data_IF_546198487416
#
_entry.id   IF_546198487416
#
_cell.length_a   1.000
_cell.length_b   1.000
_cell.length_c   1.000
_cell.angle_alpha   90.00
_cell.angle_beta   90.00
_cell.angle_gamma   90.00
#
_symmetry.space_group_name_H-M   'P 1'
#
loop_
_entity.id
_entity.type
_entity.pdbx_description
1 polymer ?
#
# COMPACT_ATOMS: atom_id res chain seq x y z
N UNK A 1 85.36 -62.09 19.36
CA UNK A 1 84.77 -61.66 20.82
C UNK A 1 83.43 -61.92 20.56
N UNK A 2 82.96 -62.88 19.97
CA UNK A 2 81.74 -62.22 19.07
C UNK A 2 80.81 -63.51 19.31
N UNK A 3 79.16 -62.68 18.91
CA UNK A 3 77.85 -63.37 19.26
C UNK A 3 77.73 -64.66 18.90
N UNK A 4 77.13 -65.48 19.48
CA UNK A 4 77.18 -67.03 19.29
C UNK A 4 76.29 -67.19 18.31
N UNK A 5 76.50 -68.05 16.99
CA UNK A 5 75.81 -68.95 15.81
C UNK A 5 73.99 -68.51 16.16
N UNK A 6 73.79 -69.25 17.03
CA UNK A 6 72.56 -69.31 17.19
C UNK A 6 71.84 -68.16 17.78
N UNK A 7 72.62 -66.73 17.87
CA UNK A 7 71.94 -65.56 18.25
C UNK A 7 72.08 -64.31 17.28
N UNK A 8 73.21 -64.67 16.14
CA UNK A 8 73.65 -63.65 15.19
C UNK A 8 72.50 -63.15 14.73
N UNK A 9 71.60 -63.83 14.62
CA UNK A 9 70.20 -63.31 13.35
C UNK A 9 69.51 -62.30 14.52
N UNK A 10 68.74 -62.66 15.62
CA UNK A 10 68.42 -62.14 16.88
C UNK A 10 68.93 -60.98 17.31
N UNK A 11 70.35 -60.56 17.47
CA UNK A 11 70.82 -59.71 17.10
C UNK A 11 71.60 -58.53 16.18
N UNK A 12 71.52 -59.11 15.05
CA UNK A 12 71.27 -58.55 14.01
C UNK A 12 69.91 -57.89 14.25
N UNK A 13 68.72 -58.38 14.09
CA UNK A 13 67.19 -57.85 14.25
C UNK A 13 67.13 -56.93 15.02
N UNK A 14 67.67 -56.96 16.36
CA UNK A 14 67.93 -56.77 17.08
C UNK A 14 68.43 -54.67 17.34
N UNK A 15 69.35 -54.82 16.38
CA UNK A 15 70.46 -53.62 16.14
C UNK A 15 69.75 -52.89 14.45
N UNK A 16 69.04 -53.35 14.19
CA UNK A 16 68.32 -52.82 13.07
C UNK A 16 67.64 -51.77 13.52
N UNK A 17 67.89 -50.64 12.56
CA UNK A 17 66.43 -49.65 13.06
C UNK A 17 65.11 -49.88 12.52
N UNK A 18 64.32 -49.95 13.66
CA UNK A 18 62.96 -50.25 13.92
C UNK A 18 62.21 -48.55 13.63
N UNK A 19 60.96 -49.16 12.77
CA UNK A 19 60.22 -47.71 12.86
C UNK A 19 59.37 -47.25 14.15
N UNK A 20 59.09 -46.04 13.83
CA UNK A 20 58.49 -45.61 15.05
C UNK A 20 56.86 -46.01 15.60
N UNK A 21 56.92 -46.06 16.48
CA UNK A 21 55.66 -46.53 17.35
C UNK A 21 54.29 -46.17 16.80
N UNK A 22 54.74 -44.77 16.48
CA UNK A 22 53.61 -43.72 16.04
C UNK A 22 53.36 -43.93 14.67
N UNK A 23 54.50 -44.52 13.57
CA UNK A 23 54.53 -45.03 12.62
C UNK A 23 53.76 -46.07 11.86
N UNK A 24 53.76 -47.09 13.34
CA UNK A 24 53.23 -48.49 13.12
C UNK A 24 51.82 -48.27 13.51
N UNK A 25 51.32 -47.47 14.34
CA UNK A 25 49.69 -47.36 14.92
C UNK A 25 49.18 -46.49 13.74
N UNK A 26 49.99 -45.75 12.94
CA UNK A 26 49.20 -45.14 11.61
C UNK A 26 49.11 -46.09 10.27
N UNK A 27 50.00 -47.14 10.38
CA UNK A 27 50.13 -48.15 9.48
C UNK A 27 49.05 -49.12 9.83
N UNK A 28 49.11 -49.44 11.07
CA UNK A 28 47.80 -50.63 11.52
C UNK A 28 46.34 -49.83 11.04
N UNK A 29 46.08 -48.76 11.43
CA UNK A 29 45.17 -48.24 11.62
C UNK A 29 44.34 -48.14 10.13
N UNK A 30 45.34 -47.84 9.22
CA UNK A 30 45.16 -48.04 7.71
C UNK A 30 44.75 -49.05 6.96
N UNK A 31 45.21 -50.54 7.60
CA UNK A 31 45.26 -51.79 7.08
C UNK A 31 44.08 -52.67 7.98
N UNK A 32 43.84 -52.47 9.49
CA UNK A 32 42.85 -52.60 10.20
C UNK A 32 42.71 -52.12 11.22
N UNK A 33 41.58 -51.10 11.39
CA UNK A 33 41.22 -49.98 12.40
C UNK A 33 41.00 -50.50 13.88
N UNK A 34 40.54 -51.85 14.38
CA UNK A 34 40.46 -52.74 15.23
C UNK A 34 42.04 -52.87 15.57
N UNK A 35 42.53 -52.29 15.38
CA UNK A 35 44.47 -52.92 16.03
C UNK A 35 44.39 -54.15 16.46
N UNK A 36 44.08 -55.08 15.38
CA UNK A 36 44.46 -56.03 16.08
C UNK A 36 45.96 -56.87 16.40
N UNK A 37 46.61 -56.54 14.96
CA UNK A 37 47.89 -56.48 15.09
C UNK A 37 49.03 -56.00 16.12
N UNK A 38 48.17 -54.54 16.21
CA UNK A 38 49.08 -53.93 17.08
C UNK A 38 50.02 -54.32 18.45
N UNK A 39 49.70 -54.90 18.89
CA UNK A 39 50.28 -55.41 20.64
C UNK A 39 51.59 -56.28 19.55
N UNK A 40 51.28 -56.83 18.97
CA UNK A 40 53.05 -58.06 18.39
C UNK A 40 53.79 -56.88 17.57
N UNK A 41 53.08 -56.21 16.90
CA UNK A 41 53.83 -54.89 16.24
C UNK A 41 55.03 -53.80 17.28
N UNK A 42 54.43 -53.48 18.25
CA UNK A 42 54.88 -53.11 19.01
C UNK A 42 56.09 -53.48 19.91
N UNK A 43 55.75 -55.36 20.25
CA UNK A 43 56.76 -56.05 20.43
C UNK A 43 57.48 -56.04 19.95
N UNK A 44 57.68 -56.19 18.83
CA UNK A 44 58.94 -56.72 17.43
C UNK A 44 59.72 -54.91 17.73
N UNK A 45 59.33 -53.96 17.89
CA UNK A 45 60.01 -52.87 18.08
C UNK A 45 60.41 -52.54 19.63
N UNK A 46 60.19 -53.51 21.07
CA UNK A 46 60.48 -53.43 21.97
C UNK A 46 59.98 -52.87 22.50
N UNK A 47 58.70 -52.39 22.90
CA UNK A 47 57.32 -51.89 23.26
C UNK A 47 57.39 -53.03 24.38
N UNK A 48 56.76 -52.76 25.65
CA UNK A 48 56.65 -53.41 27.09
C UNK A 48 55.36 -53.55 26.78
N UNK A 49 54.95 -54.95 27.10
CA UNK A 49 53.29 -55.29 26.34
C UNK A 49 52.26 -54.69 27.86
N UNK A 50 52.99 -54.35 28.54
CA UNK A 50 51.85 -53.46 30.27
C UNK A 50 51.46 -51.59 29.04
N UNK A 51 52.24 -51.41 28.11
CA UNK A 51 51.76 -50.03 27.41
C UNK A 51 51.02 -50.15 26.32
N UNK A 52 51.14 -51.94 25.67
CA UNK A 52 49.71 -51.85 24.33
C UNK A 52 48.81 -51.36 25.05
N UNK A 53 48.03 -51.35 25.90
CA UNK A 53 46.38 -50.57 26.14
C UNK A 53 46.65 -49.10 26.29
N UNK A 54 47.87 -48.60 26.20
CA UNK A 54 47.89 -46.61 26.03
C UNK A 54 48.12 -46.35 24.77
N UNK A 55 48.69 -47.37 24.26
CA UNK A 55 49.01 -47.01 22.13
C UNK A 55 47.77 -47.12 21.58
N UNK A 56 46.89 -48.52 22.13
CA UNK A 56 45.36 -48.85 21.35
C UNK A 56 44.68 -47.50 21.34
N UNK A 57 44.53 -46.54 22.88
CA UNK A 57 43.80 -46.16 23.32
C UNK A 57 44.15 -44.34 22.65
N UNK A 58 45.88 -44.32 22.14
CA UNK A 58 46.27 -43.24 21.70
C UNK A 58 46.18 -43.28 20.01
N UNK A 59 45.61 -44.36 19.78
CA UNK A 59 45.86 -44.71 18.33
C UNK A 59 44.38 -43.98 17.93
N UNK A 60 43.53 -43.67 18.62
CA UNK A 60 41.79 -42.96 18.58
C UNK A 60 42.20 -41.46 18.73
N UNK A 61 42.20 -40.77 17.50
CA UNK A 61 41.82 -38.93 17.73
C UNK A 61 40.47 -39.14 18.10
N UNK A 62 40.75 -37.86 19.35
CA UNK A 62 39.46 -37.24 20.33
C UNK A 62 39.52 -35.83 18.97
N UNK A 63 38.51 -35.04 18.47
CA UNK A 63 38.55 -34.29 18.03
C UNK A 63 39.03 -33.05 18.75
N UNK A 64 39.55 -31.99 18.17
CA UNK A 64 39.97 -30.80 18.33
C UNK A 64 38.78 -29.95 19.71
N UNK A 65 38.84 -29.16 20.45
CA UNK A 65 38.12 -28.86 21.67
C UNK A 65 36.87 -28.11 20.54
N UNK A 66 37.76 -27.09 19.61
CA UNK A 66 36.70 -25.96 19.25
C UNK A 66 35.72 -26.99 17.90
N UNK A 67 36.13 -28.08 17.76
CA UNK A 67 35.28 -29.04 16.38
C UNK A 67 33.77 -29.61 17.63
N UNK A 68 34.35 -29.88 18.67
CA UNK A 68 33.84 -30.50 19.62
C UNK A 68 32.40 -29.17 20.62
N UNK A 69 33.23 -28.37 20.23
CA UNK A 69 32.04 -26.98 20.83
C UNK A 69 30.91 -26.33 19.37
N UNK A 70 31.51 -26.62 18.24
CA UNK A 70 30.94 -26.70 16.40
C UNK A 70 29.54 -27.82 16.62
N UNK A 71 30.26 -29.21 17.22
CA UNK A 71 29.11 -29.96 17.41
C UNK A 71 28.12 -29.88 18.73
N UNK A 72 28.48 -29.22 19.21
CA UNK A 72 27.63 -28.93 20.71
C UNK A 72 26.62 -27.71 20.10
N UNK A 73 27.10 -26.85 19.22
CA UNK A 73 25.88 -25.55 19.24
C UNK A 73 25.19 -26.11 18.03
N UNK A 74 25.78 -26.95 16.99
CA UNK A 74 24.99 -27.87 15.94
C UNK A 74 24.29 -28.64 16.33
N UNK A 75 24.03 -29.18 17.86
CA UNK A 75 23.20 -30.17 18.60
C UNK A 75 23.07 -31.49 18.17
N UNK A 76 24.95 -31.80 17.60
CA UNK A 76 25.09 -33.01 17.15
C UNK A 76 24.88 -33.85 18.52
N UNK A 77 25.05 -33.40 19.69
CA UNK A 77 24.93 -34.20 20.73
C UNK A 77 23.65 -34.12 21.68
N UNK A 78 22.30 -33.73 20.63
CA UNK A 78 21.39 -33.63 21.33
C UNK A 78 20.07 -34.34 20.49
N UNK A 79 20.03 -36.28 20.90
CA UNK A 79 19.66 -36.97 19.65
C UNK A 79 18.12 -36.26 19.29
N UNK A 80 17.10 -36.06 20.25
CA UNK A 80 15.63 -35.40 19.14
C UNK A 80 16.08 -34.66 18.95
N UNK A 81 17.22 -33.63 18.69
CA UNK A 81 17.28 -32.47 17.86
C UNK A 81 17.62 -32.33 16.60
N UNK A 82 19.03 -33.48 16.60
CA UNK A 82 19.45 -34.11 15.19
C UNK A 82 18.55 -34.83 14.66
N UNK A 83 17.87 -35.30 15.44
CA UNK A 83 16.99 -36.45 14.48
C UNK A 83 15.24 -35.67 13.93
N UNK A 84 15.43 -34.53 14.66
CA UNK A 84 14.32 -33.38 14.18
C UNK A 84 14.86 -32.72 12.47
N UNK A 85 16.15 -32.64 12.63
CA UNK A 85 16.81 -31.55 11.66
C UNK A 85 17.61 -32.58 10.54
N UNK A 86 17.31 -33.89 10.79
CA UNK A 86 17.97 -35.11 9.65
C UNK A 86 19.62 -34.89 9.80
N UNK A 87 19.84 -34.46 10.79
CA UNK A 87 21.28 -34.25 10.96
C UNK A 87 22.54 -35.25 10.19
N UNK A 88 21.89 -36.34 10.60
CA UNK A 88 22.40 -38.26 10.28
C UNK A 88 22.34 -38.48 9.19
N UNK A 89 21.42 -38.01 8.48
CA UNK A 89 21.28 -38.36 7.24
C UNK A 89 21.92 -37.92 6.24
N UNK A 90 22.20 -39.04 4.90
CA UNK A 90 23.28 -39.39 3.72
C UNK A 90 24.54 -39.39 4.34
N UNK A 91 24.94 -39.82 5.84
CA UNK A 91 25.65 -40.02 6.02
C UNK A 91 26.30 -41.39 5.13
N UNK A 92 27.73 -40.85 4.66
CA UNK A 92 28.46 -42.04 3.82
C UNK A 92 29.24 -43.16 4.17
N UNK A 93 29.11 -44.17 4.49
CA UNK A 93 29.76 -45.49 4.57
C UNK A 93 31.55 -45.28 4.52
N UNK A 94 32.06 -44.52 3.34
CA UNK A 94 33.38 -44.52 3.00
C UNK A 94 33.61 -43.19 3.83
N UNK A 95 32.97 -42.31 4.66
CA UNK A 95 34.03 -41.52 4.81
C UNK A 95 34.04 -42.15 6.82
N UNK A 96 33.21 -43.41 6.78
CA UNK A 96 33.06 -43.90 8.32
C UNK A 96 34.81 -44.69 7.93
N UNK A 97 34.65 -45.45 7.12
CA UNK A 97 36.02 -46.28 6.54
C UNK A 97 37.33 -45.18 6.56
N UNK A 98 37.48 -44.19 6.02
CA UNK A 98 38.50 -43.32 5.94
C UNK A 98 38.54 -42.43 6.91
N UNK A 99 37.99 -42.32 7.92
CA UNK A 99 38.03 -41.70 9.41
C UNK A 99 38.62 -42.74 10.30
N UNK A 100 37.87 -43.68 10.36
CA UNK A 100 38.49 -45.03 10.78
C UNK A 100 39.98 -45.51 10.39
N UNK A 101 40.35 -45.18 9.24
CA UNK A 101 41.20 -45.52 8.67
C UNK A 101 42.51 -44.02 9.61
N UNK A 102 41.93 -42.77 9.61
CA UNK A 102 42.82 -41.67 10.52
C UNK A 102 42.65 -42.04 12.16
N UNK A 103 42.64 -43.11 12.57
CA UNK A 103 41.94 -43.29 13.73
C UNK A 103 40.50 -42.18 14.57
N UNK A 104 39.85 -41.87 13.96
CA UNK A 104 38.55 -41.16 13.90
C UNK A 104 37.74 -42.04 14.36
N UNK A 105 36.86 -42.50 15.01
CA UNK A 105 35.87 -43.66 15.56
C UNK A 105 34.61 -43.50 14.82
N UNK A 106 33.77 -44.20 14.28
CA UNK A 106 32.50 -44.17 13.79
C UNK A 106 31.42 -43.21 14.62
N UNK A 107 31.57 -42.95 15.84
CA UNK A 107 30.83 -41.93 16.27
C UNK A 107 31.26 -40.76 16.13
N UNK A 108 32.38 -40.02 16.22
CA UNK A 108 33.25 -38.92 15.59
C UNK A 108 33.14 -38.44 14.48
N UNK A 109 32.96 -39.49 13.70
CA UNK A 109 32.85 -39.35 11.66
C UNK A 109 30.96 -39.11 12.04
N UNK A 110 30.11 -40.12 12.70
CA UNK A 110 29.04 -39.03 12.41
C UNK A 110 28.65 -37.71 13.08
N UNK A 111 29.00 -37.55 14.10
CA UNK A 111 29.25 -36.38 14.67
C UNK A 111 29.67 -34.84 13.65
N UNK A 112 31.05 -35.09 12.96
CA UNK A 112 31.39 -34.39 12.14
C UNK A 112 30.41 -34.30 11.02
N UNK A 113 29.88 -35.57 10.91
CA UNK A 113 28.79 -35.17 9.72
C UNK A 113 27.44 -34.22 10.23
N UNK A 114 26.73 -34.78 11.33
CA UNK A 114 26.15 -34.18 11.92
C UNK A 114 26.01 -32.10 11.74
N UNK A 115 27.61 -31.99 11.81
CA UNK A 115 27.56 -30.56 12.40
C UNK A 115 27.70 -29.69 10.70
N UNK A 116 27.89 -30.41 9.73
CA UNK A 116 28.41 -29.89 8.73
C UNK A 116 27.29 -29.37 7.91
N UNK A 117 26.18 -29.36 8.32
CA UNK A 117 25.24 -28.74 7.09
C UNK A 117 25.79 -27.14 7.33
N UNK A 118 25.10 -26.81 6.11
CA UNK A 118 25.07 -25.29 6.35
C UNK A 118 23.27 -24.75 6.34
N UNK A 119 22.73 -24.82 7.56
CA UNK A 119 21.61 -23.38 8.18
C UNK A 119 21.43 -22.48 7.48
N UNK A 120 20.01 -22.73 7.32
CA UNK A 120 19.25 -21.27 6.92
C UNK A 120 19.40 -20.10 7.63
N UNK A 121 20.02 -19.39 7.32
CA UNK A 121 20.23 -17.66 7.64
C UNK A 121 19.17 -17.10 8.99
N UNK A 122 19.06 -16.40 9.51
CA UNK A 122 18.48 -15.74 10.44
C UNK A 122 17.40 -15.23 9.36
N UNK A 123 17.64 -14.53 8.31
CA UNK A 123 16.59 -13.75 7.40
C UNK A 123 15.71 -14.66 6.91
N UNK A 124 15.77 -15.89 6.29
CA UNK A 124 15.32 -16.86 5.60
C UNK A 124 14.16 -17.67 7.33
N UNK A 125 15.25 -17.68 8.36
CA UNK A 125 14.60 -18.05 9.27
C UNK A 125 13.19 -16.85 9.62
N UNK A 126 13.13 -15.85 9.88
CA UNK A 126 11.82 -14.61 9.60
C UNK A 126 11.26 -14.76 8.69
N UNK A 127 11.33 -15.07 7.39
CA UNK A 127 10.57 -15.41 6.19
C UNK A 127 9.83 -16.51 6.50
N UNK A 128 10.54 -17.95 6.95
CA UNK A 128 9.56 -19.20 7.37
C UNK A 128 8.47 -18.95 7.86
N UNK A 129 9.32 -18.28 9.46
CA UNK A 129 8.22 -17.52 10.91
C UNK A 129 7.09 -16.84 9.86
N UNK A 130 7.01 -15.78 9.07
CA UNK A 130 5.97 -14.67 8.52
C UNK A 130 4.87 -15.61 7.35
N UNK A 131 6.01 -16.73 6.82
CA UNK A 131 4.84 -17.36 5.69
C UNK A 131 3.86 -18.78 7.09
N UNK A 132 4.44 -18.76 7.82
CA UNK A 132 3.60 -19.83 9.02
C UNK A 132 4.38 -21.14 8.59
N UNK A 133 5.26 -21.46 7.97
CA UNK A 133 6.40 -22.44 7.69
C UNK A 133 6.67 -23.16 9.08
N UNK A 134 7.39 -22.44 10.08
CA UNK A 134 7.67 -22.65 10.97
C UNK A 134 7.05 -21.94 12.29
N UNK A 135 6.80 -22.02 13.16
CA UNK A 135 7.00 -21.13 14.27
C UNK A 135 8.15 -20.44 14.82
N UNK A 136 7.75 -20.05 16.47
CA UNK A 136 9.13 -19.20 17.16
C UNK A 136 9.36 -20.15 18.11
N UNK A 137 9.17 -21.04 18.76
CA UNK A 137 9.91 -22.10 18.93
C UNK A 137 11.36 -22.73 18.24
N UNK A 138 10.93 -22.99 17.08
CA UNK A 138 11.59 -23.60 15.64
C UNK A 138 12.64 -22.46 15.25
N UNK A 139 12.09 -21.15 15.19
CA UNK A 139 12.78 -20.15 14.54
C UNK A 139 14.13 -20.09 16.29
N UNK A 140 13.92 -19.90 17.35
CA UNK A 140 14.65 -20.16 18.60
C UNK A 140 15.70 -21.62 18.53
N UNK A 141 15.05 -22.52 17.80
CA UNK A 141 16.24 -23.27 17.95
C UNK A 141 17.36 -23.34 16.03
N UNK A 142 16.73 -22.87 15.30
CA UNK A 142 17.23 -22.04 14.45
C UNK A 142 18.29 -21.21 14.54
N UNK A 143 18.04 -20.06 15.72
CA UNK A 143 19.09 -19.34 16.35
C UNK A 143 19.70 -19.53 17.35
N UNK A 144 19.63 -21.05 17.80
CA UNK A 144 20.17 -21.53 18.73
C UNK A 144 21.69 -22.34 18.05
N UNK A 145 20.98 -22.91 17.09
CA UNK A 145 22.14 -23.94 16.15
C UNK A 145 22.91 -22.84 15.15
N UNK A 146 22.69 -21.73 14.48
CA UNK A 146 23.45 -20.82 14.50
C UNK A 146 24.31 -19.96 15.18
N UNK A 147 24.71 -20.33 16.43
CA UNK A 147 25.44 -19.57 17.77
C UNK A 147 24.84 -18.41 17.98
N UNK A 148 23.52 -18.06 17.93
CA UNK A 148 22.79 -16.80 18.53
C UNK A 148 23.07 -17.01 20.05
N UNK A 149 23.51 -16.34 20.35
CA UNK A 149 24.08 -15.89 22.04
C UNK A 149 22.12 -15.99 22.41
N UNK A 150 21.75 -16.34 23.47
CA UNK A 150 20.09 -16.50 24.14
C UNK A 150 19.71 -15.38 24.50
N UNK A 151 20.82 -14.41 25.01
CA UNK A 151 20.44 -13.22 25.25
C UNK A 151 19.54 -12.22 24.07
N UNK A 152 20.44 -12.36 22.52
CA UNK A 152 19.66 -11.86 21.35
C UNK A 152 18.49 -12.52 20.06
N UNK A 153 18.41 -13.53 21.20
CA UNK A 153 17.19 -14.49 20.16
C UNK A 153 15.65 -14.10 20.04
N UNK A 154 15.45 -13.28 21.45
CA UNK A 154 14.18 -13.13 21.45
C UNK A 154 13.83 -11.56 20.90
N UNK A 155 15.50 -10.57 21.16
CA UNK A 155 15.64 -9.66 20.34
C UNK A 155 15.45 -9.40 18.72
N UNK A 156 16.18 -10.12 18.39
CA UNK A 156 16.13 -10.49 16.45
C UNK A 156 14.66 -10.97 16.21
N UNK A 157 14.38 -11.57 17.10
CA UNK A 157 12.87 -11.92 17.00
C UNK A 157 11.93 -11.33 16.77
N UNK A 158 12.03 -10.00 17.75
CA UNK A 158 10.78 -9.34 18.06
C UNK A 158 10.80 -8.17 16.71
N UNK A 159 12.24 -7.97 16.23
CA UNK A 159 12.24 -7.21 14.64
C UNK A 159 12.12 -7.78 13.64
N UNK A 160 12.15 -9.32 13.90
CA UNK A 160 11.26 -9.81 12.25
C UNK A 160 10.53 -9.19 11.15
N UNK A 161 9.37 -8.99 12.15
CA UNK A 161 8.24 -8.28 11.74
C UNK A 161 8.68 -6.61 10.93
N UNK A 162 8.18 -6.39 10.09
CA UNK A 162 8.03 -5.18 9.02
C UNK A 162 7.28 -4.16 9.82
N UNK A 163 7.86 -2.76 10.16
CA UNK A 163 6.93 -1.71 10.74
C UNK A 163 6.06 -1.21 9.64
N UNK A 164 5.21 -0.36 10.25
CA UNK A 164 3.90 -0.30 9.22
C UNK A 164 4.66 0.90 8.31
N UNK A 165 4.88 0.86 7.18
CA UNK A 165 5.09 1.81 6.09
C UNK A 165 4.60 2.89 6.77
N UNK A 166 5.48 4.44 6.21
CA UNK A 166 5.16 5.83 6.31
C UNK A 166 3.60 6.55 5.75
N UNK A 167 2.95 5.30 4.47
CA UNK A 167 2.89 6.05 3.70
C UNK A 167 0.81 5.37 4.73
N UNK A 168 1.01 4.07 4.97
CA UNK A 168 -0.10 3.49 5.96
C UNK A 168 -0.33 3.93 7.08
N UNK A 169 0.89 4.45 7.84
CA UNK A 169 0.86 5.24 9.54
C UNK A 169 -0.21 6.78 9.26
N UNK A 170 0.39 6.97 7.98
CA UNK A 170 -0.85 8.57 7.63
C UNK A 170 -1.80 8.13 7.42
N UNK A 171 -2.05 7.17 6.57
CA UNK A 171 -3.64 6.67 6.33
C UNK A 171 -4.55 6.25 7.41
N UNK A 172 -4.12 5.21 8.01
CA UNK A 172 -4.32 4.70 9.48
C UNK A 172 -4.41 5.93 10.51
N UNK A 173 -3.53 6.97 10.45
CA UNK A 173 -4.10 7.78 11.24
C UNK A 173 -5.56 9.05 10.37
N UNK A 174 -5.70 9.19 9.38
CA UNK A 174 -6.45 9.98 8.66
C UNK A 174 -7.66 9.33 8.89
N UNK A 175 -8.14 7.95 9.29
CA UNK A 175 -9.18 6.84 9.03
C UNK A 175 -9.49 6.72 10.45
N UNK A 176 -8.38 7.32 11.44
CA UNK A 176 -9.32 6.71 12.79
C UNK A 176 -8.56 5.81 13.33
N UNK A 177 -7.76 5.15 12.91
CA UNK A 177 -7.24 3.74 13.18
C UNK A 177 -6.35 3.83 13.89
N UNK A 178 -5.51 5.12 13.91
CA UNK A 178 -4.37 5.00 15.15
C UNK A 178 -4.15 6.40 15.26
N UNK A 179 -3.89 6.81 16.89
CA UNK A 179 -3.99 7.77 17.74
C UNK A 179 -2.64 8.74 16.70
N UNK A 180 -2.70 10.02 17.37
CA UNK A 180 -1.37 11.13 17.19
C UNK A 180 -0.10 10.29 18.28
N UNK A 181 -0.71 9.30 19.09
CA UNK A 181 1.06 9.05 19.93
C UNK A 181 1.26 7.92 19.33
N UNK A 182 0.75 6.95 18.84
CA UNK A 182 1.16 5.74 18.11
C UNK A 182 1.73 5.93 16.62
N UNK A 183 1.27 7.21 16.00
CA UNK A 183 1.90 8.02 14.84
C UNK A 183 3.29 8.43 15.28
N UNK A 184 3.53 8.64 16.65
CA UNK A 184 5.05 9.21 16.68
C UNK A 184 5.87 8.09 16.93
N UNK A 185 4.98 7.38 17.95
CA UNK A 185 5.45 5.65 18.02
C UNK A 185 5.98 4.82 17.13
N UNK A 186 5.35 5.03 15.72
CA UNK A 186 5.91 4.23 14.95
C UNK A 186 7.16 4.87 13.93
N UNK A 187 6.96 6.49 13.99
CA UNK A 187 7.91 7.24 13.72
C UNK A 187 9.42 6.70 14.20
N UNK A 188 9.26 7.01 15.27
CA UNK A 188 10.63 6.30 16.31
C UNK A 188 11.01 5.09 16.30
N UNK A 189 10.01 4.02 15.62
CA UNK A 189 10.51 2.58 15.44
C UNK A 189 10.78 2.91 14.06
N UNK A 190 10.66 3.66 13.09
CA UNK A 190 11.36 3.84 11.91
C UNK A 190 12.73 4.17 11.94
N UNK A 191 13.31 4.41 13.12
CA UNK A 191 14.62 5.29 13.43
C UNK A 191 15.09 6.19 13.76
N UNK A 192 13.39 7.11 13.17
CA UNK A 192 13.67 9.10 13.50
C UNK A 192 14.04 9.55 14.72
N UNK A 193 15.37 10.07 14.84
CA UNK A 193 14.98 10.94 16.67
C UNK A 193 13.86 11.92 17.05
N UNK A 194 13.73 12.00 18.41
CA UNK A 194 12.57 12.40 18.71
C UNK A 194 12.07 13.65 17.85
N UNK A 195 12.80 14.88 17.57
CA UNK A 195 12.47 15.83 17.19
C UNK A 195 12.19 15.65 15.68
N UNK A 196 12.81 14.88 15.00
CA UNK A 196 11.89 14.45 13.53
C UNK A 196 10.84 13.61 13.88
N UNK A 197 10.59 12.70 14.58
CA UNK A 197 9.60 12.21 14.67
C UNK A 197 8.39 13.13 15.08
N UNK A 198 8.71 13.97 15.95
CA UNK A 198 7.14 14.63 16.13
C UNK A 198 6.78 15.74 15.07
N UNK A 199 8.28 16.01 14.43
CA UNK A 199 8.47 17.09 13.18
C UNK A 199 7.05 16.13 11.95
N UNK A 200 7.56 14.90 11.86
CA UNK A 200 6.47 13.65 11.25
C UNK A 200 5.03 13.66 11.77
N UNK A 201 5.10 13.62 12.85
CA UNK A 201 3.88 13.25 13.55
C UNK A 201 3.10 14.85 12.86
N UNK A 202 3.56 15.80 13.53
CA UNK A 202 2.77 17.05 13.09
C UNK A 202 2.26 17.49 11.58
N UNK A 203 3.47 16.57 10.96
CA UNK A 203 2.73 16.89 8.88
C UNK A 203 1.93 16.06 8.59
N UNK A 204 1.63 14.79 9.29
CA UNK A 204 0.93 13.83 9.78
C UNK A 204 -0.75 14.07 9.77
N UNK A 205 -0.86 14.75 11.27
CA UNK A 205 -1.80 15.65 11.51
C UNK A 205 -2.31 16.60 10.90
N UNK A 206 -1.08 17.98 10.22
CA UNK A 206 -2.03 18.82 9.48
C UNK A 206 -2.38 17.91 7.96
N UNK A 207 -1.83 17.22 7.29
CA UNK A 207 -2.62 16.33 6.09
C UNK A 207 -3.68 15.96 6.68
N UNK A 208 -3.85 15.38 7.61
CA UNK A 208 -5.07 14.81 7.74
C UNK A 208 -6.25 15.24 8.10
N UNK A 209 -5.76 16.65 9.20
CA UNK A 209 -6.86 17.71 8.76
C UNK A 209 -7.88 17.43 7.60
N UNK A 210 -9.51 17.71 7.42
CA UNK A 210 -9.98 17.86 6.22
C UNK A 210 -9.64 19.29 5.92
N UNK A 211 -9.30 19.76 4.70
CA UNK A 211 -9.10 21.00 4.04
C UNK A 211 -10.49 21.16 4.47
N UNK A 212 -10.55 22.42 5.05
CA UNK A 212 -12.01 22.91 5.34
C UNK A 212 -12.83 23.17 4.19
N UNK A 213 -13.88 22.66 3.96
CA UNK A 213 -14.62 22.77 2.75
C UNK A 213 -14.52 23.87 2.08
N UNK A 214 -13.68 24.36 1.23
CA UNK A 214 -12.07 25.48 0.49
C UNK A 214 -13.38 26.53 -0.12
N UNK A 215 -14.23 27.12 0.45
CA UNK A 215 -14.79 27.86 0.08
C UNK A 215 -14.20 28.88 -1.42
N UNK A 216 -14.80 28.14 -2.31
CA UNK A 216 -13.96 28.02 -3.52
C UNK A 216 -14.03 29.68 -4.19
N UNK A 217 -12.80 30.38 -5.08
CA UNK A 217 -12.97 31.41 -5.59
C UNK A 217 -14.51 31.60 -6.16
N UNK A 218 -15.06 30.93 -6.63
CA UNK A 218 -16.04 30.75 -7.51
C UNK A 218 -17.04 31.07 -6.40
N UNK A 219 -16.94 29.61 -5.11
CA UNK A 219 -18.35 30.43 -3.89
C UNK A 219 -18.03 31.76 -3.44
N UNK A 220 -16.85 32.47 -3.66
CA UNK A 220 -16.96 33.57 -3.18
C UNK A 220 -17.59 34.73 -3.96
N UNK A 221 -17.16 34.56 -5.58
CA UNK A 221 -17.61 35.43 -6.45
C UNK A 221 -19.23 35.36 -6.54
N UNK A 222 -19.81 34.05 -6.46
CA UNK A 222 -21.31 34.00 -6.39
C UNK A 222 -22.13 34.31 -5.54
N UNK A 223 -21.42 34.30 -4.08
CA UNK A 223 -21.57 34.70 -2.88
C UNK A 223 -21.95 36.52 -2.87
N UNK A 224 -20.76 37.31 -3.79
CA UNK A 224 -20.82 38.74 -4.09
C UNK A 224 -21.80 38.62 -4.77
N UNK A 225 -21.72 37.95 -5.82
CA UNK A 225 -22.82 38.67 -7.40
C UNK A 225 -24.14 38.33 -6.88
N UNK A 226 -24.37 37.34 -5.77
CA UNK A 226 -25.86 37.23 -4.95
C UNK A 226 -26.12 38.28 -3.94
N UNK A 227 -24.84 39.22 -3.65
CA UNK A 227 -25.32 39.88 -2.54
C UNK A 227 -25.36 39.83 -1.13
N UNK A 228 -25.27 37.59 -0.94
CA UNK A 228 -25.02 37.28 0.10
C UNK A 228 -24.09 37.62 1.00
N UNK A 229 -22.80 38.60 0.48
CA UNK A 229 -21.71 39.49 1.02
C UNK A 229 -21.33 40.49 0.57
N UNK A 230 -20.92 41.35 1.02
CA UNK A 230 -20.18 43.28 0.68
C UNK A 230 -19.00 42.60 -0.38
N UNK A 231 -18.73 43.95 -0.52
CA UNK A 231 -17.41 44.03 -1.96
C UNK A 231 -16.06 43.49 -0.95
N UNK A 232 -15.86 44.37 0.00
CA UNK A 232 -15.12 44.30 1.04
C UNK A 232 -15.01 42.90 1.65
N UNK A 233 -15.77 42.20 2.42
CA UNK A 233 -15.98 40.77 2.81
C UNK A 233 -15.04 39.68 1.61
N UNK A 234 -15.93 39.54 0.11
CA UNK A 234 -15.01 39.20 -0.76
C UNK A 234 -13.87 39.53 -1.12
N UNK A 235 -13.67 40.62 -1.56
CA UNK A 235 -12.53 40.77 -1.10
C UNK A 235 -10.87 40.64 0.00
N UNK A 236 -11.74 40.86 1.20
CA UNK A 236 -10.86 40.21 2.39
C UNK A 236 -10.88 38.49 2.10
N UNK A 237 -11.84 37.05 1.84
CA UNK A 237 -11.78 36.40 1.57
C UNK A 237 -10.69 35.66 0.67
N UNK A 238 -10.80 37.03 -0.24
CA UNK A 238 -9.77 36.36 -1.76
C UNK A 238 -8.05 36.48 -1.46
N UNK A 239 -8.14 37.50 -0.76
CA UNK A 239 -6.78 38.26 0.04
C UNK A 239 -6.14 36.77 0.50
N UNK A 240 -7.32 36.14 1.66
CA UNK A 240 -6.79 35.05 2.71
C UNK A 240 -6.61 33.75 1.78
N UNK A 241 -6.98 33.77 0.68
CA UNK A 241 -7.07 32.86 -0.16
C UNK A 241 -5.16 32.56 -1.16
N UNK A 242 -5.22 33.89 -0.52
CA UNK A 242 -3.39 34.08 -1.71
C UNK A 242 -3.69 34.94 -3.17
N UNK A 243 -4.77 35.19 -3.68
CA UNK A 243 -5.06 36.31 -4.38
C UNK A 243 -4.01 37.25 -4.55
N UNK A 244 -3.25 38.07 -5.87
CA UNK A 244 -2.77 39.12 -6.19
C UNK A 244 -3.93 40.42 -5.90
N UNK A 245 -3.62 41.37 -5.47
CA UNK A 245 -4.24 43.04 -5.97
C UNK A 245 -5.12 43.17 -6.82
N UNK A 246 -3.97 43.19 -7.68
CA UNK A 246 -4.02 43.21 -9.11
C UNK A 246 -5.34 42.73 -9.65
N UNK A 247 -5.39 40.88 -9.50
CA UNK A 247 -6.44 39.86 -9.90
C UNK A 247 -7.43 40.12 -9.60
N UNK A 248 -7.71 40.38 -8.14
CA UNK A 248 -8.90 40.44 -7.37
C UNK A 248 -9.50 41.52 -7.44
N UNK A 249 -8.93 43.29 -7.99
CA UNK A 249 -9.85 44.13 -8.37
C UNK A 249 -10.51 44.04 -9.54
N UNK A 250 -9.54 43.20 -10.55
CA UNK A 250 -10.52 42.73 -12.00
C UNK A 250 -11.47 41.73 -11.18
N UNK A 251 -11.32 40.65 -10.67
CA UNK A 251 -12.38 39.74 -10.57
C UNK A 251 -13.79 40.18 -10.00
N UNK A 252 -13.67 41.50 -9.39
CA UNK A 252 -14.83 41.96 -8.18
C UNK A 252 -15.46 42.66 -9.64
N UNK A 253 -14.57 44.09 -9.70
CA UNK A 253 -14.81 44.85 -11.50
C UNK A 253 -15.79 43.93 -12.53
N UNK A 254 -15.31 42.34 -12.66
CA UNK A 254 -16.02 41.92 -13.29
C UNK A 254 -17.57 41.33 -13.16
N UNK A 255 -17.92 40.77 -11.80
CA UNK A 255 -18.77 40.71 -10.84
C UNK A 255 -19.51 42.12 -10.75
N UNK A 256 -19.42 43.10 -10.72
CA UNK A 256 -19.86 44.33 -10.67
C UNK A 256 -20.75 44.86 -12.20
N UNK A 257 -20.00 44.36 -12.89
CA UNK A 257 -21.20 44.58 -14.52
C UNK A 257 -21.35 43.77 -14.80
N UNK A 258 -21.20 42.34 -14.49
CA UNK A 258 -22.20 41.53 -14.71
C UNK A 258 -23.58 41.51 -14.05
N UNK A 259 -23.24 41.81 -13.11
CA UNK A 259 -24.52 42.58 -12.24
C UNK A 259 -25.48 43.70 -13.18
N UNK A 260 -24.82 44.70 -13.24
CA UNK A 260 -25.33 45.53 -13.68
C UNK A 260 -25.95 45.31 -15.14
N UNK A 261 -25.39 44.44 -15.88
CA UNK A 261 -26.18 44.22 -17.23
C UNK A 261 -26.87 43.02 -16.92
N UNK A 262 -27.41 41.95 -15.72
CA UNK A 262 -28.64 41.42 -15.49
C UNK A 262 -29.41 42.08 -14.88
N UNK A 263 -29.45 43.49 -14.35
CA UNK A 263 -30.63 44.04 -13.89
C UNK A 263 -30.84 44.89 -15.28
N UNK A 264 -30.27 45.58 -15.99
CA UNK A 264 -30.79 45.98 -17.72
C UNK A 264 -31.07 44.79 -18.31
N UNK A 265 -31.12 43.80 -18.40
CA UNK A 265 -31.66 42.84 -18.91
C UNK A 265 -32.82 42.56 -18.36
N UNK A 266 -32.91 42.70 -16.97
CA UNK A 266 -34.62 42.32 -16.60
C UNK A 266 -35.28 43.68 -16.11
N UNK A 267 -34.96 44.79 -16.54
CA UNK A 267 -35.97 46.00 -16.40
C UNK A 267 -36.30 46.01 -18.07
N UNK A 268 -35.41 45.41 -18.93
CA UNK A 268 -35.70 45.06 -20.44
C UNK A 268 -36.75 43.66 -20.84
N UNK A 269 -36.66 43.13 -20.21
CA UNK A 269 -37.68 41.86 -20.06
C UNK A 269 -39.10 42.43 -19.51
N UNK A 270 -38.80 43.12 -18.37
CA UNK A 270 -40.53 43.89 -17.95
C UNK A 270 -40.74 44.91 -18.92
N UNK A 271 -40.56 45.76 -19.29
CA UNK A 271 -40.90 46.46 -20.38
C UNK A 271 -41.31 45.43 -22.09
N UNK A 272 -40.40 45.08 -22.09
CA UNK A 272 -40.87 43.50 -23.28
C UNK A 272 -42.19 43.48 -22.61
N UNK A 273 -42.76 42.90 -21.51
CA UNK A 273 -43.59 42.22 -21.03
C UNK A 273 -44.87 43.08 -21.26
N UNK A 274 -45.08 44.20 -20.90
CA UNK A 274 -45.55 45.75 -20.89
C UNK A 274 -46.12 46.21 -22.56
N UNK A 275 -45.22 46.11 -23.11
CA UNK A 275 -45.07 45.98 -24.81
C UNK A 275 -46.06 44.92 -25.41
N UNK A 276 -45.63 43.72 -25.13
CA UNK A 276 -46.84 42.40 -25.48
C UNK A 276 -48.09 42.58 -25.01
N UNK A 277 -48.02 43.26 -24.24
CA UNK A 277 -49.54 43.37 -22.98
C UNK A 277 -50.72 44.25 -23.80
N UNK A 278 -49.75 45.36 -24.60
CA UNK A 278 -50.26 46.83 -24.76
C UNK A 278 -51.17 47.61 -24.23
N UNK A 279 -50.01 47.73 -22.80
CA UNK A 279 -50.16 48.35 -21.61
C UNK A 279 -49.32 49.54 -21.88
N UNK A 280 -47.86 49.39 -22.63
CA UNK A 280 -47.34 50.15 -23.56
C UNK A 280 -47.33 50.04 -25.03
N UNK A 281 -47.53 51.08 -25.39
CA UNK A 281 -47.23 51.55 -27.33
C UNK A 281 -45.75 51.77 -27.74
N UNK A 282 -45.73 51.85 -28.86
CA UNK A 282 -44.24 51.71 -29.83
C UNK A 282 -43.72 52.93 -28.75
N UNK A 283 -43.81 54.11 -29.22
CA UNK A 283 -43.40 55.54 -28.58
C UNK A 283 -43.07 55.17 -27.17
N UNK A 284 -43.66 54.77 -26.37
CA UNK A 284 -43.65 54.42 -24.22
C UNK A 284 -42.53 53.41 -24.50
N UNK A 285 -42.57 52.33 -25.27
CA UNK A 285 -41.60 51.41 -25.05
C UNK A 285 -40.53 52.11 -25.16
N UNK A 286 -39.97 52.75 -26.15
CA UNK A 286 -38.96 53.32 -27.04
C UNK A 286 -38.87 54.19 -26.00
N UNK A 287 -39.55 55.26 -25.44
CA UNK A 287 -38.72 56.02 -24.29
C UNK A 287 -37.71 55.31 -22.93
N UNK A 288 -38.90 54.16 -22.44
CA UNK A 288 -38.64 53.50 -21.46
C UNK A 288 -37.55 52.43 -21.59
N UNK A 289 -37.18 52.58 -23.21
CA UNK A 289 -35.44 51.53 -23.21
C UNK A 289 -34.85 52.76 -23.52
N UNK A 290 -35.05 53.72 -23.96
CA UNK A 290 -33.89 54.98 -23.91
C UNK A 290 -33.56 55.44 -22.29
N UNK A 291 -34.59 55.16 -21.27
CA UNK A 291 -34.00 55.50 -19.90
C UNK A 291 -32.77 54.66 -19.31
N UNK A 292 -32.59 53.63 -20.16
CA UNK A 292 -31.82 52.46 -19.54
C UNK A 292 -30.56 52.71 -20.27
N UNK A 293 -30.43 53.85 -21.21
CA UNK A 293 -28.89 54.40 -21.50
C UNK A 293 -28.99 53.34 -22.54
N UNK A 294 -29.61 52.70 -23.55
CA UNK A 294 -29.31 51.62 -24.28
C UNK A 294 -28.91 52.36 -25.94
N UNK A 295 -28.20 52.22 -26.77
CA UNK A 295 -28.22 52.37 -27.99
C UNK A 295 -29.13 52.30 -29.12
N UNK A 296 -29.63 53.43 -29.70
CA UNK A 296 -30.75 53.21 -30.76
C UNK A 296 -30.89 52.44 -31.77
N UNK A 297 -29.73 52.41 -31.69
CA UNK A 297 -29.79 50.43 -32.93
C UNK A 297 -30.22 49.65 -31.68
N UNK A 298 -29.91 49.02 -30.74
CA UNK A 298 -30.07 48.18 -29.93
C UNK A 298 -32.00 48.45 -29.50
N UNK A 299 -31.93 49.62 -29.32
CA UNK A 299 -33.80 49.54 -29.36
C UNK A 299 -34.69 49.50 -30.44
N UNK A 300 -34.40 49.77 -31.11
CA UNK A 300 -34.57 49.80 -33.28
C UNK A 300 -34.90 48.24 -33.10
N UNK A 301 -33.29 47.14 -33.10
CA UNK A 301 -34.00 45.94 -33.32
C UNK A 301 -34.85 45.22 -32.07
N UNK A 302 -34.55 45.26 -30.75
CA UNK A 302 -35.80 44.76 -29.80
C UNK A 302 -36.96 45.17 -30.29
N UNK A 303 -37.07 46.48 -30.97
CA UNK A 303 -38.61 46.98 -31.15
C UNK A 303 -39.44 46.18 -32.32
N UNK A 304 -38.43 46.01 -33.04
CA UNK A 304 -38.54 45.26 -34.31
C UNK A 304 -38.76 43.44 -34.12
N UNK A 305 -38.13 42.79 -33.50
CA UNK A 305 -37.97 41.38 -32.96
C UNK A 305 -39.78 41.77 -31.90
N UNK A 306 -40.07 42.55 -31.12
CA UNK A 306 -41.15 42.47 -30.06
C UNK A 306 -42.39 42.68 -30.83
N UNK A 307 -42.42 43.53 -32.10
CA UNK A 307 -43.65 43.43 -33.32
C UNK A 307 -43.89 42.50 -33.56
N UNK A 308 -42.63 41.77 -34.27
CA UNK A 308 -43.36 40.51 -35.00
C UNK A 308 -43.72 39.20 -33.58
N UNK A 309 -43.10 39.53 -32.80
CA UNK A 309 -43.69 38.58 -31.59
C UNK A 309 -45.10 38.69 -31.01
N UNK A 310 -45.28 40.17 -31.10
CA UNK A 310 -46.88 40.29 -30.96
C UNK A 310 -47.69 40.05 -31.96
N UNK A 311 -47.18 40.61 -33.15
CA UNK A 311 -48.21 40.19 -34.50
C UNK A 311 -48.26 38.36 -34.80
N UNK A 312 -47.63 37.67 -33.92
CA UNK A 312 -47.97 36.66 -34.29
C UNK A 312 -48.72 35.54 -32.95
N UNK A 313 -48.61 36.68 -31.89
CA UNK A 313 -49.89 36.68 -31.35
C UNK A 313 -51.36 35.91 -31.87
N UNK A 314 -51.29 35.01 -31.79
CA UNK A 314 -53.07 34.31 -32.26
C UNK A 314 -53.96 35.05 -31.56
N UNK A 315 -54.99 35.43 -31.88
CA UNK A 315 -55.89 35.89 -30.90
C UNK A 315 -56.88 35.29 -30.00
N UNK A 316 -57.25 35.94 -28.90
CA UNK A 316 -57.93 35.29 -28.39
C UNK A 316 -58.62 34.98 -28.63
N UNK A 317 -59.41 33.79 -28.88
CA UNK A 317 -61.09 32.61 -29.29
C UNK A 317 -61.89 32.75 -28.12
N UNK A 318 -63.10 32.11 -28.81
CA UNK A 318 -63.76 31.84 -27.29
C UNK A 318 -63.45 30.46 -27.09
N UNK A 319 -63.57 29.57 -26.30
CA UNK A 319 -63.43 28.28 -25.75
C UNK A 319 -64.65 27.41 -26.58
N UNK A 320 -64.40 26.57 -27.34
CA UNK A 320 -65.39 25.56 -27.47
C UNK A 320 -66.99 25.51 -26.62
N UNK A 321 -66.61 25.55 -25.44
CA UNK A 321 -67.60 25.59 -24.52
C UNK A 321 -68.51 27.59 -24.45
N UNK A 322 -67.65 28.15 -24.48
CA UNK A 322 -68.56 29.45 -24.52
C UNK A 322 -68.62 30.09 -26.04
N UNK A 323 -68.62 29.13 -26.90
CA UNK A 323 -69.73 28.88 -28.40
C UNK A 323 -70.51 28.64 -28.49
N UNK A 324 -70.76 27.36 -27.85
CA UNK A 324 -71.53 26.37 -27.49
C UNK A 324 -72.42 27.48 -26.84
N UNK A 325 -72.12 27.70 -26.00
CA UNK A 325 -73.28 28.52 -24.59
C UNK A 325 -73.69 29.88 -25.36
N UNK A 326 -72.62 30.34 -26.17
CA UNK A 326 -73.68 31.22 -26.62
C UNK A 326 -74.56 31.15 -28.04
N UNK A 327 -74.55 30.32 -28.53
CA UNK A 327 -75.20 29.77 -29.66
C UNK A 327 -76.49 29.61 -29.18
N UNK A 328 -76.58 28.55 -27.69
CA UNK A 328 -77.88 28.25 -27.24
C UNK A 328 -78.84 29.24 -26.19
N UNK A 329 -77.75 30.19 -26.21
CA UNK A 329 -78.22 31.37 -25.87
C UNK A 329 -78.71 32.53 -26.36
N UNK A 330 -78.75 32.23 -27.64
CA UNK A 330 -78.63 33.05 -28.78
C UNK A 330 -77.90 34.58 -28.99
N UNK A 331 -76.88 34.58 -27.80
CA UNK A 331 -75.83 35.80 -28.20
C UNK A 331 -74.90 35.90 -29.44
N UNK A 332 -74.97 34.35 -30.18
CA UNK A 332 -74.26 34.38 -31.84
C UNK A 332 -75.03 33.36 -32.39
N UNK A 333 -75.19 33.63 -33.79
CA UNK A 333 -76.03 32.95 -34.47
C UNK A 333 -75.13 31.33 -34.79
N UNK A 334 -76.29 30.40 -35.18
CA UNK A 334 -75.35 29.26 -35.64
C UNK A 334 -74.31 29.25 -36.50
N UNK A 335 -74.05 30.04 -37.74
CA UNK A 335 -73.58 30.16 -38.85
C UNK A 335 -72.18 30.97 -38.18
N UNK A 336 -72.43 32.21 -37.32
CA UNK A 336 -71.04 32.34 -36.73
C UNK A 336 -70.33 31.35 -35.28
N UNK A 337 -71.44 30.56 -35.47
CA UNK A 337 -70.89 29.62 -34.27
C UNK A 337 -69.92 28.90 -34.83
N UNK A 338 -70.23 28.36 -36.48
CA UNK A 338 -69.57 27.54 -37.03
C UNK A 338 -68.04 28.34 -37.50
N UNK A 339 -68.08 29.05 -37.57
CA UNK A 339 -67.08 30.26 -38.22
C UNK A 339 -65.74 30.24 -36.55
N UNK A 340 -66.58 30.63 -35.72
CA UNK A 340 -65.77 30.43 -34.69
C UNK A 340 -64.51 29.05 -34.34
N UNK A 341 -66.10 28.18 -34.57
CA UNK A 341 -65.51 26.60 -33.93
C UNK A 341 -64.16 26.25 -35.49
N UNK A 342 -64.26 27.00 -36.78
CA UNK A 342 -63.60 26.47 -37.67
C UNK A 342 -62.39 27.17 -37.60
N UNK A 343 -62.14 28.19 -36.96
CA UNK A 343 -61.29 29.02 -36.51
C UNK A 343 -60.59 28.57 -35.05
N UNK A 344 -61.04 27.97 -34.14
CA UNK A 344 -60.43 27.72 -33.62
C UNK A 344 -59.46 25.84 -33.54
N UNK A 345 -59.86 25.40 -34.81
CA UNK A 345 -59.40 24.49 -35.08
C UNK A 345 -60.06 23.34 -36.05
N UNK A 346 -61.13 23.36 -35.21
CA UNK A 346 -62.35 22.09 -35.68
C UNK A 346 -62.66 22.07 -37.38
N UNK A 347 -62.64 20.89 -38.09
CA UNK A 347 -63.16 20.43 -39.18
C UNK A 347 -64.22 20.43 -39.53
N UNK A 348 -65.24 20.18 -40.18
CA UNK A 348 -66.31 20.33 -40.54
C UNK A 348 -67.16 19.07 -40.00
N UNK A 349 -66.88 17.79 -39.88
CA UNK A 349 -67.65 16.62 -38.99
C UNK A 349 -67.34 17.39 -37.94
N UNK A 350 -66.39 17.53 -37.26
CA UNK A 350 -66.27 18.04 -35.65
C UNK A 350 -67.35 18.81 -35.43
N UNK A 351 -67.17 20.25 -36.10
CA UNK A 351 -67.95 21.22 -36.26
C UNK A 351 -70.20 21.00 -36.06
N UNK A 352 -69.82 19.73 -36.89
CA UNK A 352 -71.46 19.59 -37.00
C UNK A 352 -72.01 18.64 -35.84
N UNK A 353 -71.01 17.23 -35.52
CA UNK A 353 -71.00 17.05 -34.00
C UNK A 353 -71.49 17.57 -32.81
N UNK A 354 -70.52 18.93 -33.18
CA UNK A 354 -71.25 19.76 -31.44
C UNK A 354 -72.30 20.81 -32.04
N UNK A 355 -72.44 21.25 -33.28
CA UNK A 355 -73.68 21.95 -33.02
C UNK A 355 -75.07 21.19 -33.50
N UNK A 356 -74.80 20.02 -33.43
CA UNK A 356 -76.18 19.06 -33.59
C UNK A 356 -76.09 18.74 -31.49
N UNK A 357 -75.46 18.63 -30.78
CA UNK A 357 -75.44 18.47 -29.75
C UNK A 357 -75.87 19.80 -28.48
N UNK A 358 -76.22 20.99 -29.11
CA UNK A 358 -77.30 21.76 -28.38
C UNK A 358 -78.51 22.40 -29.05
#
# INVERSE_FOLDING_TARGET
>A
GDIHPDYAQTYLDAVLTKPASQDIVAYELRKDPSLTNLPDRLRKIGIHPDYNPLYQELAYQIPPVADIITMAVREAFTPDIAAKFGQYEDYPPDLETWAMKKGLSKEWSQRYWAAHWNLPSPLQGFEMLHRGVINVGELNMLLRALDVMPFWRDKLTQIAYRRLTRVDIRRMYKTGVITRAEVLESYIEHGYNLKNAERMTAFTVAWAMPKHASITRSDILTAYKNRMITRTEAADLLVDMGETYFHLDFMLKAVDYKKDLELTENKIKGIRNLYKRRVYDENKTSDELAKLDLPAEEITDLMTQWYYEVKAEVPRRWTTSQILSFIKEGLITLERGRVELGLIGYDNEHINVYLDSI
#
